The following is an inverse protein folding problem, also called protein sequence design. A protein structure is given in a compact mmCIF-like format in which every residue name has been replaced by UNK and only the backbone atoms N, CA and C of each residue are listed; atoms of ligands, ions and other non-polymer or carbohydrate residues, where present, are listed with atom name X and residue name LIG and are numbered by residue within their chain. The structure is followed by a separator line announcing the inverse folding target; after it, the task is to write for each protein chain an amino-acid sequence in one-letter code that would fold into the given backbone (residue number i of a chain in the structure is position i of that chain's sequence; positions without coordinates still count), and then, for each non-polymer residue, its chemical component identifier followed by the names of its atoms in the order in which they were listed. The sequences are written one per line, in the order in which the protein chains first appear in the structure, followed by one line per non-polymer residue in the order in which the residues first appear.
data_IF_593019257168
#
_entry.id   IF_593019257168
#
_cell.length_a   1.000
_cell.length_b   1.000
_cell.length_c   1.000
_cell.angle_alpha   90.00
_cell.angle_beta   90.00
_cell.angle_gamma   90.00
#
_symmetry.space_group_name_H-M   'P 1'
#
loop_
_entity.id
_entity.type
_entity.pdbx_description
1 polymer ?
#
# COMPACT_ATOMS: atom_id res chain seq x y z
N UNK A 1 15.23 22.96 -8.61
CA UNK A 1 14.81 22.03 -7.75
C UNK A 1 13.50 21.67 -7.92
N UNK A 2 12.91 20.67 -7.65
CA UNK A 2 11.53 20.14 -7.78
C UNK A 2 11.01 20.95 -6.72
N UNK A 3 9.50 21.18 -7.06
CA UNK A 3 8.52 21.91 -6.38
C UNK A 3 7.06 21.15 -6.19
N UNK A 4 6.37 21.37 -5.08
CA UNK A 4 5.00 20.73 -4.91
C UNK A 4 3.85 21.82 -5.21
N UNK A 5 2.86 21.70 -5.47
CA UNK A 5 1.57 22.22 -5.18
C UNK A 5 0.64 22.00 -4.92
N UNK A 6 -0.17 22.33 -3.81
CA UNK A 6 -1.10 21.17 -3.01
C UNK A 6 -2.61 22.90 -2.66
N UNK A 7 -3.48 22.23 -2.25
CA UNK A 7 -4.69 23.06 -2.63
C UNK A 7 -4.92 23.40 -0.67
N UNK A 8 -5.65 24.04 -0.30
CA UNK A 8 -5.63 23.87 1.20
C UNK A 8 -6.12 23.07 1.92
N UNK A 9 -7.08 22.38 1.43
CA UNK A 9 -7.40 21.18 1.87
C UNK A 9 -6.57 20.05 1.88
N UNK A 10 -6.07 19.92 0.83
CA UNK A 10 -4.40 18.77 0.38
C UNK A 10 -3.42 19.20 1.51
N UNK A 11 -3.84 20.55 2.08
CA UNK A 11 -1.93 21.20 2.87
C UNK A 11 -2.14 20.67 4.31
N UNK A 12 -3.35 20.94 4.78
CA UNK A 12 -4.01 20.07 5.88
C UNK A 12 -4.34 18.79 5.89
N UNK A 13 -4.73 17.63 5.20
CA UNK A 13 -4.26 16.63 5.28
C UNK A 13 -3.33 16.10 5.01
N UNK A 14 -2.35 17.08 4.56
CA UNK A 14 -0.65 16.40 4.36
C UNK A 14 -0.01 16.77 5.45
N UNK A 15 -0.48 17.67 6.46
CA UNK A 15 -0.04 17.87 7.73
C UNK A 15 -0.79 17.31 8.69
N UNK A 16 -1.69 16.49 8.99
CA UNK A 16 -2.42 15.71 9.26
C UNK A 16 -2.13 14.28 9.19
N UNK A 17 -1.08 13.98 8.17
CA UNK A 17 -1.25 12.29 7.65
C UNK A 17 0.12 11.56 8.68
N UNK A 18 -0.34 10.78 9.27
CA UNK A 18 0.76 10.37 10.44
C UNK A 18 1.49 9.41 9.63
N UNK A 19 1.72 9.13 8.27
CA UNK A 19 2.34 8.49 7.41
C UNK A 19 3.51 9.47 7.10
N UNK A 20 3.10 10.67 6.33
CA UNK A 20 3.84 11.87 6.58
C UNK A 20 4.61 12.78 7.80
N UNK A 21 4.26 12.31 8.97
CA UNK A 21 4.56 12.81 10.02
C UNK A 21 4.86 12.22 11.32
N UNK A 22 5.22 11.07 11.17
CA UNK A 22 5.58 9.80 12.26
C UNK A 22 5.90 10.14 13.83
N UNK A 23 4.94 10.10 15.07
CA UNK A 23 5.32 10.35 16.22
C UNK A 23 5.53 12.38 16.26
N UNK A 24 6.36 12.72 16.83
CA UNK A 24 6.59 14.20 17.45
C UNK A 24 7.74 14.81 16.27
N UNK A 25 7.43 14.31 15.24
CA UNK A 25 8.07 14.73 14.22
C UNK A 25 7.61 16.56 13.51
N UNK A 26 8.66 17.32 13.27
CA UNK A 26 8.75 18.62 13.08
C UNK A 26 9.35 19.09 11.84
N UNK A 27 9.15 20.20 11.58
CA UNK A 27 9.61 21.02 10.47
C UNK A 27 10.69 22.03 10.56
N UNK A 28 11.88 22.10 9.80
CA UNK A 28 12.90 22.68 10.25
C UNK A 28 13.80 23.45 8.73
N UNK A 29 13.48 24.62 8.66
CA UNK A 29 14.22 24.65 7.45
C UNK A 29 12.89 25.17 6.15
N UNK A 30 11.88 25.49 6.18
CA UNK A 30 10.87 25.19 4.66
C UNK A 30 10.66 26.76 4.00
N UNK A 31 10.67 26.49 2.96
CA UNK A 31 9.93 27.83 2.58
C UNK A 31 8.63 27.55 1.12
N UNK A 32 7.93 28.18 1.96
CA UNK A 32 7.08 28.08 1.34
C UNK A 32 6.60 29.18 0.41
N UNK A 33 5.61 29.22 -0.85
CA UNK A 33 4.70 30.15 -1.57
C UNK A 33 3.10 30.01 -0.81
N UNK A 34 2.81 30.98 -0.60
CA UNK A 34 1.40 30.92 -0.25
C UNK A 34 0.93 32.59 -0.95
N UNK A 35 -0.29 32.54 -1.56
CA UNK A 35 -0.52 33.54 -2.16
C UNK A 35 0.10 34.82 -3.15
N UNK A 36 1.54 34.13 -3.70
CA UNK A 36 2.62 34.79 -4.10
C UNK A 36 3.43 35.06 -3.60
N UNK A 37 3.84 35.02 -2.23
CA UNK A 37 4.54 36.00 -1.56
C UNK A 37 5.14 34.36 -0.67
N UNK A 38 6.75 34.23 -0.52
CA UNK A 38 7.64 33.38 -0.05
C UNK A 38 7.27 33.64 1.63
N UNK A 39 7.00 32.72 2.14
CA UNK A 39 7.08 32.02 3.71
C UNK A 39 7.77 31.22 3.77
N UNK A 40 8.69 31.13 5.49
CA UNK A 40 8.73 29.85 6.33
C UNK A 40 8.51 29.67 7.40
N UNK A 41 7.05 30.42 7.74
CA UNK A 41 5.97 30.22 8.60
C UNK A 41 5.14 30.60 8.40
N UNK A 42 3.61 29.54 8.20
CA UNK A 42 2.61 29.91 7.64
C UNK A 42 1.80 29.12 8.86
N UNK A 43 0.96 29.77 9.22
CA UNK A 43 -0.52 29.70 10.11
C UNK A 43 -1.41 28.53 9.09
N UNK A 44 -1.34 27.35 10.04
CA UNK A 44 -2.49 26.77 8.85
C UNK A 44 -4.45 27.29 9.16
N UNK A 45 -4.49 28.04 10.62
CA UNK A 45 -5.63 28.75 10.58
C UNK A 45 -5.83 29.67 9.39
N UNK A 46 -4.80 30.18 8.84
CA UNK A 46 -5.16 30.87 7.78
C UNK A 46 -5.50 30.03 6.21
N UNK A 47 -5.19 28.97 5.95
CA UNK A 47 -5.17 28.88 4.74
C UNK A 47 -6.86 28.30 4.95
N UNK A 48 -7.19 28.86 3.66
CA UNK A 48 -8.49 28.57 3.07
C UNK A 48 -8.62 27.77 2.08
N UNK A 49 -9.40 26.42 1.73
CA UNK A 49 -9.67 25.38 0.66
C UNK A 49 -9.01 25.31 -0.50
N UNK A 50 -9.26 26.06 -1.27
CA UNK A 50 -8.88 26.31 -2.60
C UNK A 50 -7.78 27.00 -2.53
N UNK A 51 -7.22 27.96 -1.36
CA UNK A 51 -5.66 28.51 -1.70
C UNK A 51 -4.84 27.88 -2.34
N UNK A 52 -3.60 27.86 -2.93
CA UNK A 52 -2.49 27.14 -3.52
C UNK A 52 -1.55 27.72 -2.00
N UNK A 53 -1.08 26.27 -1.69
CA UNK A 53 0.74 26.26 -0.91
C UNK A 53 1.75 25.84 -1.53
N UNK A 54 2.44 26.29 -2.18
CA UNK A 54 3.22 25.58 -2.52
C UNK A 54 5.14 25.40 -1.98
N UNK A 55 5.14 24.37 -2.19
CA UNK A 55 6.62 23.83 -1.27
C UNK A 55 7.47 23.91 -2.08
N UNK A 56 8.72 24.89 -1.75
CA UNK A 56 10.43 25.19 -2.26
C UNK A 56 11.07 24.16 -1.87
N UNK A 57 11.20 24.36 -1.03
CA UNK A 57 12.04 23.28 -0.01
C UNK A 57 11.35 23.18 1.56
N UNK A 58 12.21 22.34 2.22
CA UNK A 58 11.67 21.58 3.95
C UNK A 58 12.62 20.35 4.10
N UNK A 59 12.52 20.40 5.41
CA UNK A 59 12.97 19.20 6.38
C UNK A 59 12.32 18.89 7.03
N UNK A 60 11.94 17.30 6.89
CA UNK A 60 11.26 16.99 8.20
C UNK A 60 12.12 15.92 9.05
N UNK A 61 11.99 16.88 10.43
CA UNK A 61 12.88 15.82 11.29
C UNK A 61 11.85 14.82 11.90
N UNK A 62 12.61 14.12 12.53
CA UNK A 62 11.88 12.41 13.54
C UNK A 62 12.75 12.79 14.66
N UNK A 63 12.12 12.58 16.28
CA UNK A 63 13.02 12.24 16.95
C UNK A 63 13.38 11.19 17.13
N UNK A 64 14.86 10.95 17.47
CA UNK A 64 15.38 9.80 17.76
C UNK A 64 15.59 9.46 19.69
N UNK A 65 15.21 8.57 19.98
CA UNK A 65 15.77 7.73 21.16
C UNK A 65 17.22 8.15 21.08
N UNK A 66 17.68 8.35 22.58
CA UNK A 66 18.35 9.01 22.98
C UNK A 66 20.11 9.71 22.38
N UNK A 67 20.36 8.27 21.60
CA UNK A 67 21.66 8.22 20.92
C UNK A 67 21.52 7.74 19.03
N UNK A 68 21.20 8.78 18.39
CA UNK A 68 21.43 8.30 16.84
C UNK A 68 21.08 9.82 16.16
N UNK A 69 21.63 9.73 15.14
CA UNK A 69 21.48 11.08 14.34
C UNK A 69 20.67 11.21 13.74
N UNK A 70 19.66 12.78 13.66
CA UNK A 70 18.53 12.94 13.13
C UNK A 70 17.86 12.42 11.76
N UNK A 71 16.92 11.70 11.24
CA UNK A 71 16.30 11.17 10.13
C UNK A 71 16.12 12.55 9.45
N UNK A 72 16.88 13.12 8.55
CA UNK A 72 16.41 14.36 8.29
C UNK A 72 15.55 13.80 6.61
N UNK A 73 14.19 14.08 6.11
CA UNK A 73 14.00 13.81 5.19
C UNK A 73 13.27 15.03 4.26
N UNK A 74 13.30 14.99 3.09
CA UNK A 74 13.18 15.96 2.22
C UNK A 74 11.52 16.18 2.41
N UNK A 75 10.83 17.11 2.76
CA UNK A 75 9.63 17.95 2.75
C UNK A 75 8.84 17.61 1.39
N UNK A 76 9.85 17.88 0.44
CA UNK A 76 8.87 18.18 -1.19
C UNK A 76 8.66 16.69 -1.67
N UNK A 77 9.57 15.81 -1.24
CA UNK A 77 9.60 14.27 -1.41
C UNK A 77 8.10 13.71 -0.68
N UNK A 78 8.26 13.34 0.74
CA UNK A 78 6.93 13.42 1.65
C UNK A 78 6.08 14.16 0.72
N UNK A 79 5.39 15.48 0.66
CA UNK A 79 4.48 16.23 -0.31
C UNK A 79 4.60 15.63 -1.59
N UNK A 80 5.20 15.39 -1.76
CA UNK A 80 4.58 14.30 -3.39
C UNK A 80 4.38 12.99 -3.07
N UNK A 81 5.00 12.25 -2.35
CA UNK A 81 4.27 10.66 -1.79
C UNK A 81 2.80 10.92 -1.21
N UNK A 82 2.95 11.87 -0.62
CA UNK A 82 1.26 12.34 -0.07
C UNK A 82 0.21 12.49 -1.23
N UNK A 83 0.45 13.42 -2.26
CA UNK A 83 -0.51 13.78 -3.37
C UNK A 83 -0.53 12.69 -4.14
N UNK A 84 0.51 11.86 -4.36
CA UNK A 84 0.42 11.02 -5.05
C UNK A 84 -0.37 9.88 -4.80
N UNK A 85 -0.53 9.39 -3.36
CA UNK A 85 -1.58 8.53 -2.64
C UNK A 85 -2.85 9.19 -2.18
N UNK A 86 -2.94 10.44 -2.71
CA UNK A 86 -4.33 11.71 -1.95
C UNK A 86 -4.89 11.22 -3.27
N UNK A 87 -4.39 11.40 -4.76
CA UNK A 87 -4.92 11.50 -6.23
C UNK A 87 -5.26 9.96 -6.69
N UNK A 88 -4.96 9.07 -6.30
CA UNK A 88 -4.73 8.02 -6.66
C UNK A 88 -5.75 6.96 -6.04
N UNK A 89 -6.40 6.36 -6.60
CA UNK A 89 -7.24 5.00 -6.33
C UNK A 89 -6.46 3.56 -6.69
N UNK A 90 -6.06 2.91 -5.79
CA UNK A 90 -5.49 1.56 -5.75
C UNK A 90 -6.60 0.49 -5.69
N UNK A 91 -6.89 -0.51 -6.24
CA UNK A 91 -7.71 -1.44 -6.18
C UNK A 91 -7.37 -2.96 -6.47
N UNK A 92 -7.37 -4.01 -5.41
CA UNK A 92 -7.27 -5.14 -6.12
C UNK A 92 -8.22 -5.77 -6.82
N UNK A 93 -7.82 -6.57 -7.64
CA UNK A 93 -8.84 -7.14 -8.77
C UNK A 93 -8.36 -8.69 -9.35
N UNK A 94 -9.60 -9.34 -9.02
CA UNK A 94 -9.00 -10.73 -9.47
C UNK A 94 -9.78 -11.36 -10.61
N UNK A 95 -9.16 -11.60 -11.43
CA UNK A 95 -9.18 -12.27 -12.75
C UNK A 95 -9.01 -13.27 -13.03
N UNK A 96 -9.79 -13.90 -14.08
CA UNK A 96 -9.37 -15.43 -14.37
C UNK A 96 -7.82 -15.27 -14.69
N UNK A 97 -7.20 -16.57 -14.66
CA UNK A 97 -5.30 -16.30 -15.28
C UNK A 97 -5.14 -16.26 -16.41
N UNK A 98 -6.11 -16.87 -17.51
CA UNK A 98 -6.00 -16.57 -18.60
C UNK A 98 -6.51 -15.24 -19.48
N UNK A 99 -6.69 -14.52 -18.61
CA UNK A 99 -7.18 -13.06 -18.79
C UNK A 99 -5.91 -12.44 -18.28
N UNK A 100 -5.02 -12.57 -17.46
CA UNK A 100 -4.11 -11.80 -17.20
C UNK A 100 -3.12 -10.81 -17.73
N UNK A 101 -2.53 -11.99 -18.70
CA UNK A 101 -2.23 -11.20 -19.93
C UNK A 101 -2.87 -9.64 -20.61
N UNK A 102 -4.17 -10.29 -21.34
CA UNK A 102 -4.89 -8.91 -21.56
C UNK A 102 -5.28 -7.86 -20.50
N UNK A 103 -5.80 -8.33 -19.22
CA UNK A 103 -5.58 -7.49 -18.65
C UNK A 103 -4.12 -6.00 -18.28
N UNK A 104 -3.41 -6.69 -18.31
CA UNK A 104 -2.38 -6.17 -18.35
C UNK A 104 -1.83 -5.03 -19.55
N UNK A 105 -2.21 -5.57 -20.75
CA UNK A 105 -2.24 -5.08 -22.38
C UNK A 105 -3.44 -4.13 -22.03
N UNK A 106 -4.17 -3.98 -21.86
CA UNK A 106 -5.75 -3.39 -22.18
C UNK A 106 -5.41 -2.39 -20.71
N UNK A 107 -5.07 -2.71 -19.61
CA UNK A 107 -4.78 -1.80 -18.46
C UNK A 107 -3.79 -0.22 -18.64
N UNK A 108 -2.54 -0.53 -19.56
CA UNK A 108 -1.67 0.25 -20.35
C UNK A 108 -2.47 1.33 -21.67
N UNK A 109 -3.37 0.59 -21.93
CA UNK A 109 -3.96 1.14 -23.28
C UNK A 109 -4.91 2.03 -22.27
N UNK A 110 -5.84 2.21 -21.10
CA UNK A 110 -6.29 2.68 -20.31
C UNK A 110 -5.96 3.96 -19.48
N UNK A 111 -4.09 3.85 -19.86
CA UNK A 111 -3.24 4.17 -18.55
C UNK A 111 -3.76 4.18 -17.56
N UNK A 112 -3.40 2.92 -17.52
CA UNK A 112 -3.64 2.74 -16.10
C UNK A 112 -2.57 1.70 -15.22
N UNK A 113 -2.09 1.61 -14.05
CA UNK A 113 -1.10 0.88 -14.00
C UNK A 113 -1.32 -0.38 -13.27
N UNK A 114 -1.27 -1.38 -13.97
CA UNK A 114 -1.58 -2.59 -13.54
C UNK A 114 -0.11 -3.46 -13.14
N UNK A 115 -0.47 -4.28 -12.23
CA UNK A 115 0.45 -5.27 -11.56
C UNK A 115 0.39 -6.33 -11.03
N UNK A 116 1.01 -7.30 -11.56
CA UNK A 116 0.44 -8.63 -11.34
C UNK A 116 1.30 -9.49 -10.27
N UNK A 117 1.76 -9.06 -9.06
CA UNK A 117 2.45 -9.68 -7.79
C UNK A 117 2.78 -11.02 -7.88
N UNK A 118 1.74 -11.89 -8.53
CA UNK A 118 1.85 -13.18 -8.55
C UNK A 118 1.30 -13.73 -9.93
N UNK A 119 2.22 -14.12 -10.36
CA UNK A 119 0.91 -15.40 -11.60
C UNK A 119 1.52 -16.64 -11.45
N UNK A 120 0.87 -17.29 -11.57
CA UNK A 120 0.91 -18.95 -10.86
C UNK A 120 0.81 -19.71 -12.42
N UNK A 121 0.64 -19.40 -13.91
CA UNK A 121 1.06 -19.76 -14.78
C UNK A 121 3.10 -19.34 -14.95
N UNK A 122 3.48 -18.60 -14.57
CA UNK A 122 5.13 -18.13 -14.72
C UNK A 122 5.52 -18.77 -13.38
N UNK A 123 4.83 -18.76 -12.45
CA UNK A 123 5.90 -19.42 -10.59
C UNK A 123 6.43 -20.49 -11.41
N UNK A 124 7.86 -20.09 -10.42
CA UNK A 124 8.45 -21.58 -10.45
C UNK A 124 8.33 -22.38 -9.34
N UNK A 125 8.44 -23.70 -9.40
CA UNK A 125 7.66 -25.07 -9.02
C UNK A 125 8.61 -24.73 -7.37
N UNK A 126 9.77 -23.89 -7.25
CA UNK A 126 10.30 -23.84 -5.40
C UNK A 126 10.90 -22.47 -5.69
N UNK A 127 9.62 -21.17 -5.05
CA UNK A 127 10.26 -20.02 -5.04
C UNK A 127 10.90 -19.68 -3.66
N UNK A 128 12.07 -19.37 -3.96
CA UNK A 128 12.49 -18.81 -2.61
C UNK A 128 12.52 -17.52 -1.49
N UNK A 129 11.30 -16.81 -2.31
CA UNK A 129 10.23 -15.35 -1.52
C UNK A 129 9.22 -15.45 -2.72
N UNK A 130 7.78 -14.77 -1.97
CA UNK A 130 7.18 -14.52 -2.73
C UNK A 130 6.85 -13.05 -2.58
N UNK A 131 6.05 -13.01 -4.13
CA UNK A 131 5.29 -11.38 -3.53
C UNK A 131 3.78 -12.09 -3.96
N UNK A 132 3.05 -11.32 -3.11
CA UNK A 132 1.40 -10.99 -3.53
C UNK A 132 0.77 -9.71 -2.61
N UNK A 133 -0.27 -10.07 -3.28
CA UNK A 133 -1.10 -8.78 -2.55
C UNK A 133 -1.16 -8.53 -1.32
N UNK A 134 -1.75 -8.22 -0.33
CA UNK A 134 -2.40 -7.98 1.01
C UNK A 134 -3.75 -8.92 0.84
N UNK A 135 -4.81 -8.57 -0.11
CA UNK A 135 -5.58 -9.09 -0.44
C UNK A 135 -5.54 -10.74 0.08
N UNK A 136 -4.40 -11.40 -0.70
CA UNK A 136 -4.30 -13.15 -0.97
C UNK A 136 -3.60 -12.92 0.27
N UNK A 137 -2.76 -12.07 1.17
CA UNK A 137 -2.16 -12.62 2.17
C UNK A 137 -2.93 -12.69 3.31
N UNK A 138 -4.48 -11.80 3.36
CA UNK A 138 -5.65 -12.06 4.45
C UNK A 138 -6.37 -12.73 4.17
N UNK A 139 -6.69 -13.27 2.72
CA UNK A 139 -7.38 -14.59 2.35
C UNK A 139 -6.60 -16.01 2.89
N UNK A 140 -5.43 -16.04 2.61
CA UNK A 140 -4.34 -17.22 3.04
C UNK A 140 -4.73 -17.14 4.78
N UNK A 141 -4.39 -16.19 5.31
CA UNK A 141 -4.49 -16.43 6.30
C UNK A 141 -5.80 -16.61 7.55
N UNK A 142 -6.88 -16.22 7.19
CA UNK A 142 -8.35 -16.38 7.01
C UNK A 142 -8.72 -17.87 6.20
N UNK A 143 -7.88 -18.91 5.95
CA UNK A 143 -7.96 -20.10 5.16
C UNK A 143 -8.59 -21.20 6.34
N UNK A 144 -9.19 -21.98 6.60
CA UNK A 144 -9.48 -23.09 7.37
C UNK A 144 -8.89 -24.33 6.42
N UNK A 145 -8.74 -25.75 7.49
CA UNK A 145 -8.16 -26.87 6.74
C UNK A 145 -9.38 -27.17 5.42
N UNK A 146 -8.52 -28.13 4.72
CA UNK A 146 -7.55 -28.58 4.87
C UNK A 146 -6.34 -27.59 4.27
N UNK A 147 -6.55 -26.79 3.50
CA UNK A 147 -5.45 -25.50 3.06
C UNK A 147 -4.61 -25.37 4.42
N UNK A 148 -4.72 -25.05 5.34
CA UNK A 148 -3.85 -25.13 6.79
C UNK A 148 -3.78 -26.08 7.83
N UNK A 149 -2.85 -26.59 8.12
CA UNK A 149 -2.48 -27.94 9.36
C UNK A 149 -3.08 -27.48 10.13
N UNK A 150 -3.90 -28.30 10.91
CA UNK A 150 -4.42 -28.19 11.85
C UNK A 150 -3.18 -27.91 13.30
N UNK A 151 -3.78 -27.22 14.01
CA UNK A 151 -2.63 -26.29 14.79
C UNK A 151 -1.58 -25.91 14.45
N UNK A 152 -1.35 -25.56 13.28
CA UNK A 152 -0.43 -24.53 12.91
C UNK A 152 -0.64 -23.58 13.21
N UNK A 153 0.46 -22.61 12.89
CA UNK A 153 0.72 -21.04 13.61
C UNK A 153 2.12 -20.46 12.58
N UNK A 154 1.83 -19.15 12.17
CA UNK A 154 2.77 -18.79 11.32
C UNK A 154 4.35 -18.41 12.31
N UNK A 155 5.41 -18.58 11.86
CA UNK A 155 6.52 -17.99 12.97
C UNK A 155 7.44 -17.65 11.82
N UNK A 156 8.33 -16.71 12.70
CA UNK A 156 10.16 -16.15 12.21
C UNK A 156 9.61 -15.98 10.27
N UNK A 157 8.03 -15.31 10.40
CA UNK A 157 7.79 -14.18 9.15
C UNK A 157 8.41 -13.49 8.72
N UNK A 158 9.64 -13.12 7.85
CA UNK A 158 10.26 -11.88 7.48
C UNK A 158 9.50 -11.55 6.01
N UNK A 159 9.31 -10.44 5.29
CA UNK A 159 8.79 -9.79 4.92
C UNK A 159 9.14 -8.43 4.49
N UNK A 160 8.11 -7.81 3.65
CA UNK A 160 8.08 -6.37 2.98
C UNK A 160 6.48 -5.92 2.95
N UNK A 161 6.12 -4.86 3.60
CA UNK A 161 4.72 -4.76 2.88
C UNK A 161 4.90 -3.15 2.34
N UNK A 162 4.63 -2.92 0.52
CA UNK A 162 5.08 -1.85 0.20
C UNK A 162 6.52 -1.21 0.36
N UNK A 163 7.66 -2.45 0.10
CA UNK A 163 9.02 -1.80 0.34
C UNK A 163 9.47 -1.45 1.33
N UNK A 164 8.45 -2.05 2.51
CA UNK A 164 8.78 -1.56 3.69
C UNK A 164 9.12 -2.90 4.74
N UNK A 165 10.04 -3.19 5.21
CA UNK A 165 10.46 -4.32 6.01
C UNK A 165 9.52 -4.10 7.40
N UNK A 166 8.57 -5.48 7.77
CA UNK A 166 7.70 -5.53 9.07
C UNK A 166 8.80 -6.26 10.06
N UNK A 167 9.12 -5.30 11.27
CA UNK A 167 9.80 -6.50 12.42
C UNK A 167 9.24 -6.98 12.97
N UNK A 168 8.91 -7.94 13.44
CA UNK A 168 8.02 -9.31 14.37
C UNK A 168 6.44 -9.33 13.68
N UNK A 169 6.54 -10.27 12.43
CA UNK A 169 5.56 -11.24 11.61
C UNK A 169 4.78 -10.17 10.88
N UNK A 170 4.31 -10.76 9.86
CA UNK A 170 3.48 -10.10 9.22
C UNK A 170 2.19 -10.04 9.66
N UNK A 171 1.68 -9.11 10.33
CA UNK A 171 0.79 -8.82 11.05
C UNK A 171 -0.57 -8.27 9.88
N UNK A 172 -1.73 -9.15 9.55
CA UNK A 172 -2.56 -8.91 8.77
C UNK A 172 -3.39 -7.80 8.81
N UNK A 173 -3.46 -7.18 9.91
CA UNK A 173 -4.42 -5.95 10.02
C UNK A 173 -3.75 -4.80 9.50
N UNK A 174 -2.68 -4.75 9.59
CA UNK A 174 -1.56 -3.57 8.60
C UNK A 174 -1.60 -4.10 7.40
N UNK A 175 -1.84 -4.87 6.48
CA UNK A 175 -2.31 -5.33 4.73
C UNK A 175 -3.30 -4.85 4.29
N UNK A 176 -3.22 -3.84 3.43
CA UNK A 176 -4.29 -2.97 2.83
C UNK A 176 -4.11 -4.14 1.56
N UNK A 177 -5.38 -3.99 1.39
CA UNK A 177 -5.74 -4.85 -0.02
C UNK A 177 -4.64 -4.91 -1.37
N UNK A 178 -4.09 -3.85 -1.62
CA UNK A 178 -3.44 -3.55 -2.77
C UNK A 178 -2.26 -3.63 -2.01
N UNK A 179 -1.83 -3.68 -0.92
CA UNK A 179 -0.61 -3.69 -0.47
C UNK A 179 0.54 -4.75 -1.06
N UNK A 180 1.73 -4.42 -1.59
CA UNK A 180 2.39 -5.69 -2.18
C UNK A 180 3.00 -5.74 -0.98
N UNK A 181 2.73 -7.19 -0.61
CA UNK A 181 3.21 -7.88 0.43
C UNK A 181 4.29 -9.37 -0.59
N UNK A 182 5.58 -9.23 -0.01
CA UNK A 182 6.84 -9.82 -0.15
C UNK A 182 7.17 -10.64 1.16
N UNK A 183 6.54 -11.90 0.86
CA UNK A 183 7.46 -12.90 1.97
C UNK A 183 8.92 -13.79 1.53
N UNK A 184 9.79 -13.21 2.50
CA UNK A 184 10.98 -13.91 2.01
C UNK A 184 11.42 -15.24 2.66
N UNK A 185 10.48 -15.25 3.66
CA UNK A 185 10.92 -16.74 4.77
C UNK A 185 9.91 -16.81 6.13
N UNK A 186 9.64 -17.69 6.55
CA UNK A 186 8.93 -18.33 7.80
C UNK A 186 8.59 -19.75 7.67
N UNK A 187 8.14 -20.32 8.77
CA UNK A 187 7.80 -21.87 9.55
C UNK A 187 5.99 -21.50 9.80
N UNK A 188 5.83 -22.56 9.45
CA UNK A 188 4.13 -22.91 10.18
C UNK A 188 4.98 -23.95 10.86
N UNK A 189 4.75 -23.37 12.15
CA UNK A 189 5.24 -24.39 13.23
C UNK A 189 3.60 -24.88 14.07
N UNK A 190 4.07 -26.30 14.80
CA UNK A 190 2.92 -26.95 15.50
C UNK A 190 2.98 -26.56 17.06
N UNK A 191 1.60 -26.54 17.57
CA UNK A 191 1.94 -26.81 19.14
C UNK A 191 2.08 -28.24 19.49
N UNK A 192 1.87 -29.44 18.19
CA UNK A 192 2.65 -30.89 18.80
C UNK A 192 3.57 -31.38 18.65
N UNK A 193 4.96 -30.13 18.24
CA UNK A 193 5.83 -30.36 18.19
C UNK A 193 6.36 -30.86 16.84
N UNK A 194 5.68 -31.46 16.01
CA UNK A 194 5.99 -32.00 14.79
C UNK A 194 6.69 -30.77 13.80
N UNK A 195 7.37 -31.48 12.90
CA UNK A 195 8.64 -30.70 12.07
C UNK A 195 7.59 -29.94 11.18
N UNK A 196 8.32 -28.47 11.45
CA UNK A 196 7.80 -26.85 10.79
C UNK A 196 7.28 -27.14 9.01
N UNK A 197 6.48 -26.64 8.42
CA UNK A 197 6.18 -26.67 6.96
C UNK A 197 7.12 -24.93 6.94
N UNK A 198 7.64 -25.30 5.17
CA UNK A 198 8.24 -23.96 5.06
C UNK A 198 7.05 -23.34 4.49
N UNK A 199 7.04 -21.87 4.92
CA UNK A 199 5.72 -20.66 4.59
C UNK A 199 5.77 -20.65 3.02
N UNK A 200 7.06 -20.39 2.69
CA UNK A 200 7.25 -19.48 1.12
C UNK A 200 6.71 -20.89 0.27
N UNK A 201 7.23 -22.40 0.63
CA UNK A 201 6.56 -23.17 -0.45
C UNK A 201 4.94 -23.59 -0.13
N UNK A 202 4.57 -23.41 1.00
CA UNK A 202 2.92 -23.97 1.93
C UNK A 202 2.45 -22.56 1.00
N UNK A 203 2.89 -21.43 0.87
CA UNK A 203 1.92 -20.28 0.23
C UNK A 203 2.02 -20.32 -1.72
N UNK A 204 2.83 -20.74 -1.67
CA UNK A 204 2.75 -20.63 -3.18
C UNK A 204 1.91 -22.43 -3.77
N UNK A 205 2.30 -23.04 -2.87
CA UNK A 205 1.28 -24.39 -3.24
C UNK A 205 0.02 -23.96 -3.13
N UNK A 206 -0.46 -23.09 -2.26
CA UNK A 206 -2.19 -22.63 -1.89
C UNK A 206 -2.63 -21.29 -3.16
N UNK A 207 -1.12 -20.99 -3.14
CA UNK A 207 -1.88 -19.35 -4.49
C UNK A 207 -1.76 -20.27 -5.92
N UNK A 208 -1.05 -21.33 -6.29
CA UNK A 208 -1.07 -22.42 -7.25
C UNK A 208 -2.70 -23.11 -7.58
N UNK A 209 -3.12 -23.46 -6.74
CA UNK A 209 -4.66 -23.67 -6.79
C UNK A 209 -6.04 -23.02 -6.60
N UNK A 210 -5.53 -21.80 -6.47
CA UNK A 210 -6.62 -20.67 -6.87
C UNK A 210 -6.99 -20.55 -8.08
N UNK A 211 -8.38 -20.51 -8.49
CA UNK A 211 -9.06 -20.42 -9.45
C UNK A 211 -9.05 -18.55 -10.21
N UNK A 212 -9.02 -17.88 -9.66
CA UNK A 212 -8.35 -16.42 -9.70
C UNK A 212 -7.15 -15.60 -8.85
N UNK A 213 -6.45 -15.08 -10.02
CA UNK A 213 -5.50 -14.06 -9.91
C UNK A 213 -5.86 -12.98 -9.75
N UNK A 214 -4.91 -12.37 -8.32
CA UNK A 214 -5.58 -11.19 -7.81
C UNK A 214 -4.46 -9.83 -8.32
N UNK A 215 -5.00 -8.88 -9.29
CA UNK A 215 -4.02 -7.34 -9.74
C UNK A 215 -4.48 -6.40 -8.99
N UNK A 216 -3.09 -5.78 -9.03
CA UNK A 216 -3.30 -4.36 -8.29
C UNK A 216 -3.26 -3.44 -9.01
N UNK A 217 -4.06 -2.56 -9.35
CA UNK A 217 -4.43 -1.95 -10.10
C UNK A 217 -4.51 -0.16 -9.41
N UNK A 218 -4.10 0.86 -10.19
CA UNK A 218 -3.69 2.15 -9.57
C UNK A 218 -4.36 2.90 -11.11
N UNK A 219 -5.19 4.04 -10.41
CA UNK A 219 -5.62 5.37 -11.47
C UNK A 219 -5.34 6.44 -10.34
N UNK A 220 -5.92 7.36 -11.38
CA UNK A 220 -5.96 8.79 -10.50
C UNK A 220 -7.33 8.58 -10.40
N UNK A 221 -7.47 9.68 -9.37
CA UNK A 221 -8.87 10.10 -8.66
C UNK A 221 -10.15 10.32 -9.90
N UNK A 222 -9.63 11.05 -10.90
CA UNK A 222 -10.37 11.99 -11.62
C UNK A 222 -11.00 11.14 -13.32
N UNK A 223 -9.95 9.49 -12.78
CA UNK A 223 -9.99 8.36 -13.88
C UNK A 223 -10.65 7.26 -13.32
N UNK A 224 -11.48 7.50 -11.86
CA UNK A 224 -11.81 6.30 -11.34
C UNK A 224 -13.33 5.77 -12.18
N UNK A 225 -13.63 6.41 -13.41
CA UNK A 225 -15.08 5.87 -14.25
C UNK A 225 -14.13 5.13 -15.36
N UNK A 226 -13.08 5.21 -15.86
CA UNK A 226 -12.39 4.71 -16.45
C UNK A 226 -11.77 3.22 -15.99
N UNK A 227 -11.36 3.46 -14.63
CA UNK A 227 -11.40 2.30 -13.82
C UNK A 227 -12.37 1.17 -13.85
N UNK A 228 -13.54 1.85 -13.70
CA UNK A 228 -14.56 1.00 -13.61
C UNK A 228 -14.71 0.15 -14.81
N UNK A 229 -15.05 0.89 -15.98
CA UNK A 229 -14.96 0.58 -17.32
C UNK A 229 -14.18 -0.26 -17.63
N UNK A 230 -12.85 -0.43 -17.16
CA UNK A 230 -11.81 -1.45 -17.45
C UNK A 230 -11.95 -2.78 -16.83
N UNK A 231 -12.43 -2.96 -15.26
CA UNK A 231 -12.65 -3.86 -14.23
C UNK A 231 -13.95 -4.80 -15.29
N UNK A 232 -14.95 -4.05 -15.26
CA UNK A 232 -16.03 -4.70 -16.46
C UNK A 232 -15.72 -5.56 -17.54
N UNK A 233 -15.03 -4.69 -18.68
CA UNK A 233 -14.42 -5.16 -19.52
C UNK A 233 -13.52 -6.63 -19.27
N UNK A 234 -12.57 -6.28 -18.35
CA UNK A 234 -11.68 -7.65 -18.30
C UNK A 234 -12.22 -8.49 -17.29
N UNK A 235 -13.82 -8.95 -17.12
CA UNK A 235 -14.74 -9.57 -16.13
C UNK A 235 -13.63 -9.34 -14.75
N UNK A 236 -13.23 -8.48 -14.10
CA UNK A 236 -12.45 -8.30 -12.88
C UNK A 236 -13.61 -8.01 -11.91
N UNK A 237 -13.11 -8.85 -10.63
CA UNK A 237 -14.08 -8.56 -9.46
C UNK A 237 -12.97 -7.95 -8.20
N UNK A 238 -13.97 -7.03 -7.74
CA UNK A 238 -13.10 -6.15 -6.92
C UNK A 238 -13.19 -6.90 -5.19
N UNK A 239 -11.95 -6.94 -4.88
CA UNK A 239 -11.88 -8.05 -3.57
C UNK A 239 -12.18 -7.40 -2.35
N UNK A 240 -11.90 -5.91 -2.06
CA UNK A 240 -12.63 -5.23 -0.99
C UNK A 240 -12.99 -3.86 -1.57
N UNK A 241 -13.99 -3.41 -1.37
CA UNK A 241 -14.19 -1.66 -1.51
C UNK A 241 -13.30 -0.99 -0.30
N UNK A 242 -12.73 -0.22 -0.73
CA UNK A 242 -12.37 0.54 0.97
C UNK A 242 -13.72 1.27 1.83
N UNK A 243 -13.64 0.97 2.67
CA UNK A 243 -14.58 1.91 3.06
C UNK A 243 -14.29 3.35 3.33
N UNK A 244 -15.24 4.38 2.82
CA UNK A 244 -14.99 5.29 2.83
C UNK A 244 -14.74 6.01 3.93
N UNK A 245 -13.59 6.52 4.53
CA UNK A 245 -13.18 7.21 5.68
C UNK A 245 -13.98 8.28 6.37
N UNK A 246 -14.99 8.92 5.26
CA UNK A 246 -16.85 9.70 4.81
C UNK A 246 -17.34 9.30 5.70
N UNK A 247 -17.88 7.79 5.55
CA UNK A 247 -18.65 7.17 6.07
C UNK A 247 -19.23 7.43 7.61
N UNK A 248 -20.00 7.85 8.12
CA UNK A 248 -20.65 8.44 9.21
C UNK A 248 -20.97 7.22 9.78
N UNK A 249 -20.18 6.59 10.87
CA UNK A 249 -20.36 4.87 11.72
C UNK A 249 -21.36 5.45 12.01
N UNK A 250 -22.17 4.25 11.62
CA UNK A 250 -23.78 3.57 12.15
C UNK A 250 -23.53 3.64 13.75
N UNK A 251 -24.19 4.46 13.85
CA UNK A 251 -24.72 4.54 15.83
C UNK A 251 -25.33 3.05 16.08
N UNK A 252 -25.17 2.68 17.31
CA UNK A 252 -26.05 1.39 17.95
C UNK A 252 -27.19 1.89 17.68
#
# INVERSE_FOLDING_TARGET
MATISMTGVQWRAFLDDPISWPGDSYVEECILVFRGEETDDLDDALVQDDDIVTIKEGYVRQPEPPYSIYATVDMVELAQKFMIRHLTVSQAVRVEPDRVAEALASGKAAKLKVECPYNPATAKARPKSLTLTGADWRDYLASEPPEWPSDGYVHDCIGKVDDKVVENDLDTEACAPHAIVKVESGSIEFNSGADGIDLVDHLAGWLSERKLVTLVVHARKERQDKLAEWISKIGGQVVEARPDPAAPVPSP
#
